data_IF_644927799397
#
_entry.id   IF_644927799397
#
_cell.length_a   1.000
_cell.length_b   1.000
_cell.length_c   1.000
_cell.angle_alpha   90.00
_cell.angle_beta   90.00
_cell.angle_gamma   90.00
#
_symmetry.space_group_name_H-M   'P 1'
#
loop_
_entity.id
_entity.type
_entity.pdbx_description
1 polymer ?
#
# COMPACT_ATOMS: atom_id res chain seq x y z
N UNK A 1 2.76 16.58 -17.21
CA UNK A 1 3.69 15.53 -16.56
C UNK A 1 4.36 15.46 -15.68
N UNK A 2 4.28 15.13 -14.45
CA UNK A 2 5.26 15.03 -13.09
C UNK A 2 5.94 14.13 -13.28
N UNK A 3 7.55 14.35 -12.74
CA UNK A 3 8.53 13.20 -12.90
C UNK A 3 8.25 12.20 -12.24
N UNK A 4 8.15 11.02 -12.61
CA UNK A 4 7.87 9.98 -11.90
C UNK A 4 9.18 9.74 -11.34
N UNK A 5 9.75 9.69 -9.95
CA UNK A 5 10.76 8.96 -9.40
C UNK A 5 10.54 7.70 -9.14
N UNK A 6 11.95 7.05 -9.85
CA UNK A 6 12.13 5.34 -9.69
C UNK A 6 12.29 4.87 -8.16
N UNK A 7 12.32 3.81 -7.65
CA UNK A 7 11.64 3.47 -6.63
C UNK A 7 12.48 2.25 -7.01
N UNK A 8 14.12 2.35 -6.29
CA UNK A 8 14.78 0.41 -6.90
C UNK A 8 14.53 -0.19 -5.35
N UNK A 9 13.94 -1.34 -5.33
CA UNK A 9 13.78 -1.82 -4.15
C UNK A 9 14.47 -3.50 -4.30
N UNK A 10 15.40 -3.79 -3.15
CA UNK A 10 15.91 -5.44 -3.40
C UNK A 10 14.86 -5.89 -2.06
N UNK A 11 13.94 -7.24 -2.64
CA UNK A 11 13.17 -8.16 -2.14
C UNK A 11 13.47 -9.14 -2.23
N UNK A 12 13.02 -9.92 -0.66
CA UNK A 12 13.36 -11.50 -1.17
C UNK A 12 12.77 -12.06 -1.73
N UNK A 13 13.45 -12.97 -3.20
CA UNK A 13 12.70 -13.85 -4.33
C UNK A 13 11.69 -14.58 -3.74
N UNK A 14 10.96 -14.79 -2.40
CA UNK A 14 10.11 -15.36 -2.22
C UNK A 14 8.56 -15.07 -2.44
N UNK A 15 9.04 -13.96 -1.55
CA UNK A 15 8.42 -12.36 -1.11
C UNK A 15 7.45 -11.80 -2.40
N UNK A 16 8.82 -11.67 -3.45
CA UNK A 16 8.23 -11.04 -4.63
C UNK A 16 7.45 -12.16 -5.84
N UNK A 17 7.57 -13.61 -5.75
CA UNK A 17 6.67 -14.54 -5.82
C UNK A 17 5.56 -14.65 -5.86
N UNK A 18 5.15 -14.47 -4.11
CA UNK A 18 3.69 -14.37 -3.58
C UNK A 18 2.88 -12.82 -4.06
N UNK A 19 3.90 -11.84 -4.13
CA UNK A 19 3.32 -9.95 -4.42
C UNK A 19 2.76 -10.59 -6.10
N UNK A 20 3.70 -11.36 -6.50
CA UNK A 20 3.43 -11.44 -8.10
C UNK A 20 1.76 -11.85 -8.30
N UNK A 21 2.05 -13.26 -7.49
CA UNK A 21 0.57 -13.72 -7.80
C UNK A 21 -0.77 -13.24 -7.14
N UNK A 22 -0.54 -12.52 -6.07
CA UNK A 22 -1.51 -12.06 -5.49
C UNK A 22 -1.76 -10.52 -6.57
N UNK A 23 -0.96 -9.63 -7.44
CA UNK A 23 -1.49 -8.74 -8.42
C UNK A 23 -1.76 -9.68 -9.45
N UNK A 24 -1.54 -10.76 -9.75
CA UNK A 24 -2.62 -11.24 -11.09
C UNK A 24 -3.63 -11.61 -10.71
N UNK A 25 -4.02 -12.19 -9.34
CA UNK A 25 -5.08 -12.35 -9.11
C UNK A 25 -6.04 -11.33 -8.73
N UNK A 26 -5.37 -10.37 -8.68
CA UNK A 26 -6.46 -8.93 -8.48
C UNK A 26 -6.56 -8.08 -9.74
N UNK A 27 -5.89 -8.77 -10.95
CA UNK A 27 -5.77 -8.43 -12.11
C UNK A 27 -4.88 -7.02 -12.44
N UNK A 28 -4.09 -7.15 -12.08
CA UNK A 28 -2.98 -5.80 -11.84
C UNK A 28 -1.48 -6.07 -12.45
N UNK A 29 -0.43 -5.17 -12.90
CA UNK A 29 0.34 -5.57 -12.76
C UNK A 29 1.06 -5.21 -11.47
N UNK A 30 2.33 -5.98 -11.18
CA UNK A 30 3.01 -5.92 -9.88
C UNK A 30 3.08 -4.70 -8.99
N UNK A 31 3.74 -3.85 -10.41
CA UNK A 31 3.88 -1.98 -9.98
C UNK A 31 2.95 -1.30 -9.19
N UNK A 32 1.99 -1.69 -10.16
CA UNK A 32 0.69 -0.84 -9.40
C UNK A 32 -0.03 -1.35 -8.12
N UNK A 33 0.16 -2.67 -7.88
CA UNK A 33 -0.64 -3.56 -6.90
C UNK A 33 0.70 -2.86 -6.09
N UNK A 34 1.57 -2.64 -5.92
CA UNK A 34 2.91 -2.36 -5.07
C UNK A 34 1.92 -0.86 -4.88
N UNK A 35 2.45 0.10 -5.50
CA UNK A 35 1.89 1.48 -5.82
C UNK A 35 0.59 1.64 -4.87
N UNK A 36 -0.05 1.00 -5.20
CA UNK A 36 -1.51 1.40 -4.12
C UNK A 36 -1.28 0.52 -2.83
N UNK A 37 -0.76 -0.79 -2.45
CA UNK A 37 -0.17 -0.62 -1.20
C UNK A 37 0.42 0.04 -0.50
N UNK A 38 1.11 0.70 -0.99
CA UNK A 38 2.11 1.76 -0.52
C UNK A 38 1.26 3.20 -0.40
N UNK A 39 0.08 3.50 -1.10
CA UNK A 39 -0.68 4.25 -1.32
C UNK A 39 -1.41 4.50 0.36
N UNK A 40 -1.92 3.36 0.00
CA UNK A 40 -3.12 2.73 1.78
C UNK A 40 -2.22 2.92 2.41
N UNK A 41 -1.02 2.09 2.53
CA UNK A 41 -0.50 1.78 4.15
C UNK A 41 0.24 3.78 4.22
N UNK A 42 0.21 4.36 3.40
CA UNK A 42 0.72 6.16 3.73
C UNK A 42 -0.68 6.25 4.04
N UNK A 43 -1.45 6.53 3.88
CA UNK A 43 -2.82 7.12 4.06
C UNK A 43 -3.41 6.92 5.42
N UNK A 44 -3.11 5.09 5.85
CA UNK A 44 -3.24 4.70 7.18
C UNK A 44 -2.34 5.41 8.30
N UNK A 45 -1.19 5.16 7.54
CA UNK A 45 -0.29 5.89 8.55
C UNK A 45 -0.31 7.61 8.66
N UNK A 46 -0.42 8.44 8.24
CA UNK A 46 -0.77 10.01 7.95
C UNK A 46 -1.87 9.99 9.17
N UNK A 47 -2.84 9.60 8.58
CA UNK A 47 -4.19 8.94 9.41
C UNK A 47 -4.08 9.05 11.27
N UNK A 48 -2.93 8.03 11.12
CA UNK A 48 -3.03 7.86 12.72
C UNK A 48 -1.80 8.76 13.35
N UNK A 49 -1.34 9.13 12.60
CA UNK A 49 0.17 10.35 12.67
C UNK A 49 -0.57 11.97 13.54
N UNK A 50 -1.59 12.04 12.32
CA UNK A 50 -2.73 13.15 12.47
C UNK A 50 -3.52 13.38 13.84
N UNK A 51 -3.64 11.79 14.64
CA UNK A 51 -3.98 12.08 15.64
C UNK A 51 -5.93 12.04 15.88
N UNK A 52 -6.27 11.33 14.78
CA UNK A 52 -8.02 11.21 14.84
C UNK A 52 -7.85 10.06 15.43
N UNK A 53 -8.40 10.25 17.08
CA UNK A 53 -8.61 8.80 17.41
C UNK A 53 -10.49 8.40 17.05
N UNK A 54 -10.43 7.16 16.35
CA UNK A 54 -11.62 7.00 15.76
C UNK A 54 -12.73 7.29 17.65
N UNK A 55 -13.77 8.14 17.54
CA UNK A 55 -14.89 8.44 18.40
C UNK A 55 -14.93 7.00 18.01
N UNK A 56 -15.11 5.84 19.12
CA UNK A 56 -15.67 4.79 19.42
C UNK A 56 -17.33 5.51 19.56
N UNK A 57 -18.20 5.27 18.94
CA UNK A 57 -19.57 5.77 19.25
C UNK A 57 -20.08 5.24 20.32
N UNK A 58 -20.30 6.30 20.93
CA UNK A 58 -21.60 5.96 21.88
C UNK A 58 -22.79 5.65 20.91
N UNK A 59 -23.97 4.52 21.52
CA UNK A 59 -24.74 4.02 21.28
C UNK A 59 -24.63 3.25 22.74
N UNK A 60 -25.82 3.99 23.98
CA UNK A 60 -27.03 4.29 24.08
C UNK A 60 -28.01 2.43 23.88
#
# INVERSE_FOLDING_TARGET
MSKTKVLNIRIEPELKKKAKKLAEADGRSLSNWVTKLISSTVKDAERQKSGEKPEEKSAE
#
